data_IF_305890012697
#
_entry.id   IF_305890012697
#
_cell.length_a   1.000
_cell.length_b   1.000
_cell.length_c   1.000
_cell.angle_alpha   90.00
_cell.angle_beta   90.00
_cell.angle_gamma   90.00
#
_symmetry.space_group_name_H-M   'P 1'
#
loop_
_entity.id
_entity.type
_entity.pdbx_description
1 polymer ?
#
# COMPACT_ATOMS: atom_id res chain seq x y z
N UNK A 1 -3.38 -17.53 6.71
CA UNK A 1 -4.76 -17.19 5.52
C UNK A 1 -3.84 -17.36 4.22
N UNK A 2 -4.22 -17.24 3.17
CA UNK A 2 -3.92 -17.02 1.74
C UNK A 2 -4.32 -15.47 0.84
N UNK A 3 -3.65 -15.30 -0.15
CA UNK A 3 -4.15 -13.98 -0.63
C UNK A 3 -3.77 -14.51 -2.20
N UNK A 4 -4.07 -13.96 -3.40
CA UNK A 4 -4.30 -13.91 -4.58
C UNK A 4 -3.29 -12.17 -4.68
N UNK A 5 -2.45 -13.07 -5.49
CA UNK A 5 -1.21 -11.72 -5.80
C UNK A 5 -1.00 -11.98 -7.27
N UNK A 6 -1.80 -10.89 -8.30
CA UNK A 6 -1.61 -10.74 -9.80
C UNK A 6 -0.41 -9.87 -9.45
N UNK A 7 0.70 -10.07 -10.43
CA UNK A 7 1.92 -8.85 -10.38
C UNK A 7 1.62 -7.50 -10.48
N UNK A 8 1.24 -6.96 -11.25
CA UNK A 8 1.11 -5.55 -11.83
C UNK A 8 0.31 -5.63 -12.67
N UNK A 9 -0.60 -4.34 -13.03
CA UNK A 9 -1.49 -3.55 -14.37
C UNK A 9 -0.91 -3.73 -16.02
N UNK A 10 0.34 -3.99 -16.23
CA UNK A 10 1.31 -3.59 -16.62
C UNK A 10 1.92 -4.96 -17.53
N UNK A 11 1.86 -6.26 -16.36
CA UNK A 11 2.34 -8.08 -16.67
C UNK A 11 1.15 -8.46 -16.84
N UNK A 12 0.11 -8.08 -16.24
CA UNK A 12 -1.41 -8.87 -16.20
C UNK A 12 -1.95 -8.37 -17.07
N UNK A 13 -2.71 -9.23 -18.02
CA UNK A 13 -3.95 -8.46 -18.71
C UNK A 13 -5.41 -8.15 -17.89
N UNK A 14 -5.65 -7.81 -18.66
CA UNK A 14 -7.65 -7.66 -18.04
C UNK A 14 -8.06 -8.57 -17.79
N UNK A 15 -8.01 -9.45 -18.63
CA UNK A 15 -8.69 -10.61 -18.57
C UNK A 15 -8.89 -11.41 -17.28
N UNK A 16 -6.87 -11.41 -16.83
CA UNK A 16 -6.62 -11.99 -15.83
C UNK A 16 -6.78 -11.44 -14.61
N UNK A 17 -6.46 -10.42 -14.53
CA UNK A 17 -6.93 -9.18 -13.52
C UNK A 17 -7.89 -9.83 -12.51
N UNK A 18 -9.59 -9.65 -13.76
CA UNK A 18 -10.91 -9.52 -13.46
C UNK A 18 -11.06 -11.06 -12.63
N UNK A 19 -10.30 -12.08 -13.80
CA UNK A 19 -10.34 -13.45 -12.95
C UNK A 19 -9.92 -13.75 -11.48
N UNK A 20 -8.69 -13.22 -11.23
CA UNK A 20 -7.86 -13.56 -10.25
C UNK A 20 -8.71 -12.40 -9.14
N UNK A 21 -9.58 -11.82 -9.74
CA UNK A 21 -10.12 -10.91 -8.53
C UNK A 21 -11.39 -11.45 -8.22
N UNK A 22 -11.79 -11.96 -8.99
CA UNK A 22 -13.26 -13.21 -9.13
C UNK A 22 -12.63 -14.42 -7.84
N UNK A 23 -11.70 -14.66 -8.02
CA UNK A 23 -11.14 -15.88 -7.26
C UNK A 23 -10.92 -15.31 -5.64
N UNK A 24 -10.09 -13.97 -5.75
CA UNK A 24 -9.96 -13.41 -4.10
C UNK A 24 -11.13 -13.42 -3.53
N UNK A 25 -12.26 -12.98 -4.28
CA UNK A 25 -13.85 -12.60 -3.41
C UNK A 25 -14.72 -14.14 -3.27
N UNK A 26 -14.47 -15.17 -3.68
CA UNK A 26 -14.70 -16.40 -3.89
C UNK A 26 -14.36 -17.01 -2.65
N UNK A 27 -13.04 -17.02 -2.30
CA UNK A 27 -12.37 -17.15 -1.22
C UNK A 27 -12.34 -16.20 -0.09
N UNK A 28 -12.73 -15.13 -0.10
CA UNK A 28 -13.26 -14.45 1.05
C UNK A 28 -11.39 -13.95 1.19
N UNK A 29 -10.60 -13.56 0.59
CA UNK A 29 -8.77 -13.57 1.01
C UNK A 29 -8.81 -11.93 0.16
N UNK A 30 -7.26 -11.21 0.62
CA UNK A 30 -6.81 -10.71 -0.04
C UNK A 30 -6.45 -10.56 -1.12
N UNK A 31 -6.49 -9.16 -1.76
CA UNK A 31 -6.08 -9.50 -3.63
C UNK A 31 -4.89 -8.33 -3.62
N UNK A 32 -3.68 -8.38 -3.98
CA UNK A 32 -2.82 -7.87 -3.72
C UNK A 32 -2.10 -7.63 -5.11
N UNK A 33 -1.67 -6.49 -5.54
CA UNK A 33 -1.40 -6.12 -6.64
C UNK A 33 -0.42 -4.54 -6.61
N UNK A 34 1.01 -4.67 -7.33
CA UNK A 34 1.79 -3.59 -7.92
C UNK A 34 1.19 -2.72 -8.74
N UNK A 35 1.27 -1.33 -8.12
CA UNK A 35 0.71 -0.32 -8.77
C UNK A 35 1.50 0.97 -8.64
N UNK A 36 1.10 1.42 -9.72
CA UNK A 36 1.58 3.07 -9.82
C UNK A 36 3.19 2.92 -9.36
N UNK A 37 4.14 2.11 -9.27
CA UNK A 37 5.38 1.91 -8.60
C UNK A 37 6.55 3.06 -9.24
N UNK A 38 6.72 3.20 -10.87
CA UNK A 38 7.25 4.18 -11.35
C UNK A 38 6.76 4.60 -12.35
N UNK A 39 7.38 5.90 -12.46
CA UNK A 39 7.06 7.00 -13.56
C UNK A 39 6.73 6.40 -15.30
N UNK A 40 7.81 5.33 -15.43
CA UNK A 40 6.87 4.54 -16.77
C UNK A 40 6.23 3.81 -16.54
N UNK A 41 5.73 3.23 -15.82
CA UNK A 41 4.35 2.82 -15.54
C UNK A 41 2.96 3.57 -15.53
N UNK A 42 3.02 4.44 -15.08
CA UNK A 42 2.51 5.82 -14.82
C UNK A 42 2.21 6.20 -16.32
N UNK A 43 2.96 6.67 -17.09
CA UNK A 43 3.11 7.39 -18.33
C UNK A 43 2.67 6.36 -19.25
N UNK A 44 3.10 5.30 -19.32
CA UNK A 44 2.71 3.78 -20.49
C UNK A 44 1.02 3.67 -19.98
N UNK A 45 0.84 3.72 -18.68
CA UNK A 45 -1.13 3.48 -18.49
C UNK A 45 -1.97 4.44 -19.37
N UNK A 46 -0.97 6.06 -19.07
CA UNK A 46 -1.83 6.89 -19.27
C UNK A 46 -1.68 7.27 -21.03
N UNK A 47 -0.65 6.46 -21.46
CA UNK A 47 -0.80 6.64 -22.96
C UNK A 47 -1.47 5.42 -23.59
N UNK A 48 -1.53 4.25 -23.14
CA UNK A 48 -2.87 3.35 -24.07
C UNK A 48 -4.04 3.32 -23.19
N UNK A 49 -4.33 4.13 -22.25
CA UNK A 49 -5.56 3.76 -21.45
C UNK A 49 -5.99 4.83 -21.58
N UNK A 50 -5.67 6.45 -21.19
CA UNK A 50 -6.04 7.71 -21.10
C UNK A 50 -6.35 7.59 -19.51
N UNK A 51 -5.71 6.50 -18.79
CA UNK A 51 -6.06 6.53 -17.65
C UNK A 51 -4.15 6.35 -16.18
N UNK A 52 -4.83 6.88 -15.43
CA UNK A 52 -3.90 6.25 -14.24
C UNK A 52 -3.43 4.86 -14.36
N UNK A 53 -2.67 4.00 -13.83
CA UNK A 53 -2.88 2.49 -12.85
C UNK A 53 -4.17 2.31 -12.10
N UNK A 54 -4.19 3.10 -11.02
CA UNK A 54 -5.38 3.14 -10.29
C UNK A 54 -6.48 3.34 -10.97
N UNK A 55 -6.80 4.43 -11.77
CA UNK A 55 -8.30 4.60 -12.58
C UNK A 55 -8.58 3.53 -13.43
N UNK A 56 -7.13 2.81 -14.03
CA UNK A 56 -7.71 1.49 -14.98
C UNK A 56 -8.33 0.41 -14.31
N UNK A 57 -7.60 0.16 -12.85
CA UNK A 57 -8.14 -0.68 -12.04
C UNK A 57 -9.28 -0.45 -11.53
N UNK A 58 -10.05 0.61 -10.82
CA UNK A 58 -11.32 1.45 -10.54
C UNK A 58 -12.13 0.76 -12.03
N UNK A 59 -11.61 1.34 -12.99
CA UNK A 59 -12.45 0.94 -14.21
C UNK A 59 -12.75 -0.41 -14.99
N UNK A 60 -11.75 -0.99 -14.73
CA UNK A 60 -12.24 -2.86 -14.79
C UNK A 60 -12.59 -3.93 -13.18
N UNK A 61 -12.96 -2.88 -12.42
CA UNK A 61 -13.42 -3.74 -10.89
C UNK A 61 -13.14 -4.47 -10.53
N UNK A 62 -11.36 -4.20 -10.06
CA UNK A 62 -10.82 -5.31 -9.16
C UNK A 62 -10.37 -4.36 -7.87
N UNK A 63 -10.74 -2.72 -7.84
CA UNK A 63 -10.68 -2.42 -6.57
C UNK A 63 -11.72 -2.21 -5.24
N UNK A 64 -11.89 -2.57 -4.06
CA UNK A 64 -12.59 -2.89 -2.70
C UNK A 64 -11.86 -2.95 -1.42
N UNK A 65 -12.31 -3.44 -0.89
CA UNK A 65 -11.74 -3.58 1.17
C UNK A 65 -10.79 -4.18 1.08
N UNK A 66 -10.90 -5.25 0.06
CA UNK A 66 -10.00 -6.40 0.34
C UNK A 66 -9.01 -6.12 -0.71
N UNK A 67 -9.10 -5.34 -1.35
CA UNK A 67 -7.23 -4.77 -2.72
C UNK A 67 -6.61 -4.41 -1.45
N UNK A 68 -5.22 -4.79 -1.61
CA UNK A 68 -3.80 -4.30 -1.09
C UNK A 68 -3.26 -3.58 -2.14
N UNK A 69 -2.71 -2.38 -2.43
CA UNK A 69 -2.12 -1.32 -3.53
C UNK A 69 -0.50 -1.53 -2.91
N UNK A 70 0.21 -1.98 -3.36
CA UNK A 70 2.00 -1.89 -3.38
C UNK A 70 2.68 -1.01 -3.77
N UNK A 71 3.47 0.05 -3.21
CA UNK A 71 4.30 0.87 -3.83
C UNK A 71 3.07 2.15 -3.67
N UNK A 72 2.84 2.38 -4.56
CA UNK A 72 1.65 3.91 -4.91
C UNK A 72 2.46 4.87 -5.01
N UNK A 73 3.79 5.23 -5.72
CA UNK A 73 4.67 6.26 -5.82
C UNK A 73 4.09 7.66 -6.63
N UNK A 74 3.58 6.77 -7.65
CA UNK A 74 3.40 7.75 -8.72
C UNK A 74 1.58 8.06 -8.74
N UNK A 75 0.86 8.72 -7.58
CA UNK A 75 -0.80 8.83 -7.42
C UNK A 75 -0.79 10.44 -7.45
N UNK A 76 -2.30 10.94 -8.46
CA UNK A 76 -2.77 11.85 -8.57
C UNK A 76 -3.51 11.93 -7.03
N UNK A 77 -4.18 13.04 -7.03
CA UNK A 77 -5.52 13.09 -6.26
C UNK A 77 -6.35 13.18 -6.56
N UNK A 78 -6.95 12.61 -7.61
CA UNK A 78 -7.92 11.75 -7.73
C UNK A 78 -7.96 10.34 -7.68
N UNK A 79 -6.53 9.32 -7.58
CA UNK A 79 -6.18 8.81 -7.63
C UNK A 79 -6.30 8.18 -5.96
N UNK A 80 -5.76 9.18 -5.14
CA UNK A 80 -6.02 9.21 -3.90
C UNK A 80 -7.37 8.90 -2.88
N UNK A 81 -8.53 9.40 -4.12
CA UNK A 81 -9.95 9.41 -3.72
C UNK A 81 -10.26 8.38 -4.12
N UNK A 82 -10.02 7.46 -5.09
CA UNK A 82 -10.65 6.58 -5.90
C UNK A 82 -10.32 5.33 -4.37
N UNK A 83 -8.69 5.65 -4.08
CA UNK A 83 -8.28 4.65 -3.06
C UNK A 83 -9.01 4.33 -1.79
N UNK A 84 -9.32 5.44 -1.44
CA UNK A 84 -10.32 6.02 -0.31
C UNK A 84 -11.44 5.58 -0.47
N UNK A 85 -12.05 5.82 -1.33
CA UNK A 85 -13.56 5.45 -1.80
C UNK A 85 -14.01 4.43 -1.77
N UNK A 86 -12.99 3.27 -1.87
CA UNK A 86 -12.94 1.69 -2.30
C UNK A 86 -12.44 1.05 -0.96
N UNK A 87 -12.22 2.21 -0.39
CA UNK A 87 -11.39 1.28 1.42
C UNK A 87 -10.21 0.25 0.93
N UNK A 88 -9.14 0.63 -0.21
CA UNK A 88 -8.29 0.01 -0.06
C UNK A 88 -7.10 0.26 0.45
N UNK A 89 -6.21 -1.09 0.94
CA UNK A 89 -5.28 -0.92 1.82
C UNK A 89 -3.98 -0.50 1.12
N UNK A 90 -3.07 0.19 1.46
CA UNK A 90 -2.01 0.41 1.13
C UNK A 90 -0.56 -0.07 1.84
N UNK A 91 0.34 -0.62 0.97
CA UNK A 91 1.71 -1.12 1.31
C UNK A 91 2.87 -0.33 1.20
N UNK A 92 3.02 0.20 1.95
CA UNK A 92 4.10 1.10 1.28
C UNK A 92 5.79 0.31 1.84
N UNK A 93 6.30 0.43 0.55
CA UNK A 93 8.15 -0.31 0.35
C UNK A 93 8.82 0.69 0.11
N UNK A 94 9.22 1.91 1.51
CA UNK A 94 10.27 3.07 0.95
C UNK A 94 11.32 2.60 0.80
N UNK A 95 12.60 1.47 1.25
CA UNK A 95 13.54 1.15 1.16
C UNK A 95 13.76 1.11 -0.67
N UNK A 96 12.81 -0.20 -0.50
CA UNK A 96 12.49 -0.55 -2.55
C UNK A 96 12.40 0.07 -3.40
N UNK A 97 11.86 1.09 -2.83
CA UNK A 97 11.39 2.81 -3.84
C UNK A 97 12.59 3.49 -4.41
N UNK A 98 13.31 3.68 -3.11
CA UNK A 98 14.67 4.61 -3.44
C UNK A 98 15.40 3.36 -4.06
N UNK A 99 15.73 2.43 -3.44
CA UNK A 99 17.14 1.44 -4.22
C UNK A 99 16.75 1.28 -5.40
N UNK A 100 15.39 1.05 -6.13
CA UNK A 100 15.23 1.27 -7.80
C UNK A 100 14.86 2.16 -7.86
N UNK A 101 14.96 3.62 -7.26
CA UNK A 101 14.89 4.79 -8.04
C UNK A 101 13.43 5.44 -8.68
N UNK A 102 12.47 4.54 -7.57
CA UNK A 102 11.33 4.71 -8.25
C UNK A 102 10.33 6.29 -7.94
N UNK A 103 10.99 6.56 -6.58
CA UNK A 103 10.61 8.10 -6.16
C UNK A 103 10.06 7.65 -4.45
N UNK A 104 9.74 9.00 -4.43
CA UNK A 104 8.85 8.83 -2.73
C UNK A 104 7.24 9.08 -3.09
N UNK A 105 6.28 7.74 -2.38
CA UNK A 105 5.15 8.16 -2.25
C UNK A 105 4.21 9.25 -1.11
N UNK A 106 3.07 9.58 -1.50
CA UNK A 106 3.04 10.49 -1.01
C UNK A 106 2.06 9.99 0.26
N UNK A 107 2.62 9.36 1.13
CA UNK A 107 1.96 8.73 2.19
C UNK A 107 1.06 9.95 3.51
N UNK A 108 2.02 10.59 3.73
CA UNK A 108 0.92 11.36 4.47
C UNK A 108 -0.72 12.42 3.60
N UNK A 109 -0.53 12.40 2.40
CA UNK A 109 -1.83 12.46 1.59
C UNK A 109 -3.03 11.11 1.47
N UNK A 110 -2.20 10.15 1.54
CA UNK A 110 -2.72 8.71 1.62
C UNK A 110 -3.72 8.44 3.16
N UNK A 111 -2.87 8.86 4.43
CA UNK A 111 -3.21 8.83 5.89
C UNK A 111 -4.49 10.02 5.95
N UNK A 112 -4.16 11.24 5.33
CA UNK A 112 -4.86 12.48 5.65
C UNK A 112 -6.56 11.77 5.02
N UNK A 113 -6.35 11.62 3.68
CA UNK A 113 -7.36 10.92 3.69
C UNK A 113 -8.50 9.15 4.29
N UNK A 114 -7.74 8.99 5.04
CA UNK A 114 -8.54 7.90 5.90
C UNK A 114 -7.63 6.67 5.33
N UNK A 115 -6.86 6.61 4.38
CA UNK A 115 -6.36 5.26 4.23
C UNK A 115 -5.50 4.93 4.87
N UNK A 116 -5.72 3.48 4.89
CA UNK A 116 -5.22 2.48 5.57
C UNK A 116 -3.58 2.41 4.95
N UNK A 117 -2.84 2.68 5.49
CA UNK A 117 -1.23 2.37 4.96
C UNK A 117 -0.35 1.78 6.19
N UNK A 118 0.18 0.67 5.28
CA UNK A 118 0.85 -0.46 6.21
C UNK A 118 2.73 -0.41 5.58
N UNK A 119 3.24 -1.13 6.40
CA UNK A 119 4.68 -0.94 5.47
C UNK A 119 5.31 -2.48 4.96
N UNK A 120 5.59 -2.62 4.08
CA UNK A 120 6.17 -3.70 3.53
C UNK A 120 8.03 -3.33 3.39
N UNK A 121 8.71 -4.30 3.77
CA UNK A 121 9.78 -4.45 3.56
C UNK A 121 10.26 -5.01 1.35
N UNK A 122 9.58 -5.58 1.10
CA UNK A 122 9.54 -5.92 -0.76
C UNK A 122 10.43 -7.37 -0.58
N UNK A 123 11.16 -7.55 -1.29
CA UNK A 123 11.90 -8.88 -1.45
C UNK A 123 13.44 -8.21 -1.19
N UNK A 124 14.22 -9.28 -0.96
CA UNK A 124 15.29 -9.08 -0.30
C UNK A 124 16.26 -8.41 -1.47
N UNK A 125 16.21 -8.79 -3.19
CA UNK A 125 16.72 -8.23 -4.14
C UNK A 125 16.48 -6.70 -4.37
N UNK A 126 15.17 -6.03 -3.95
CA UNK A 126 15.06 -4.79 -3.61
C UNK A 126 15.23 -3.75 -2.73
N UNK A 127 15.46 -4.31 -1.68
CA UNK A 127 15.70 -3.63 -0.26
C UNK A 127 17.00 -3.89 0.43
N UNK A 128 18.03 -5.15 0.20
CA UNK A 128 18.84 -6.06 0.73
C UNK A 128 19.12 -6.78 2.22
N UNK A 129 18.09 -6.01 2.99
CA UNK A 129 17.95 -6.43 4.44
C UNK A 129 16.27 -6.15 4.35
N UNK A 130 15.76 -7.29 5.45
CA UNK A 130 14.18 -7.47 5.63
C UNK A 130 13.53 -6.48 6.80
N UNK A 131 14.64 -5.26 7.00
CA UNK A 131 13.89 -4.51 8.15
C UNK A 131 12.82 -3.50 8.15
N UNK A 132 12.29 -4.16 8.48
CA UNK A 132 10.66 -3.48 8.96
C UNK A 132 10.96 -1.87 9.40
N UNK A 133 11.97 -2.13 10.45
CA UNK A 133 12.04 -0.79 11.59
C UNK A 133 12.88 0.24 10.99
N UNK A 134 13.45 -0.39 9.63
CA UNK A 134 14.27 0.59 9.14
C UNK A 134 13.20 1.34 7.79
N UNK A 135 12.20 0.55 7.39
CA UNK A 135 11.48 1.38 6.66
C UNK A 135 10.70 2.18 7.39
N UNK A 136 9.97 1.29 8.25
CA UNK A 136 9.51 2.54 9.42
C UNK A 136 10.23 3.94 9.51
N UNK A 137 11.30 4.12 10.07
CA UNK A 137 11.79 5.14 10.20
C UNK A 137 12.31 5.80 9.31
N UNK A 138 12.77 5.08 7.95
CA UNK A 138 12.97 5.95 6.52
C UNK A 138 11.75 6.48 5.79
N UNK A 139 10.21 6.05 5.92
CA UNK A 139 8.90 6.33 5.53
C UNK A 139 8.79 7.78 6.18
N UNK A 140 8.90 7.75 8.05
CA UNK A 140 8.89 9.12 8.27
C UNK A 140 9.95 10.49 8.08
N UNK A 141 11.25 10.02 7.56
CA UNK A 141 12.13 10.91 7.87
C UNK A 141 11.63 11.45 6.29
N UNK A 142 11.27 10.80 5.17
CA UNK A 142 11.11 11.07 4.22
C UNK A 142 9.88 12.32 3.81
N UNK A 143 9.30 11.78 4.66
CA UNK A 143 7.81 12.76 4.42
C UNK A 143 8.27 13.76 5.28
N UNK A 144 8.71 14.14 6.55
CA UNK A 144 9.09 15.36 6.81
C UNK A 144 9.90 15.86 6.10
N UNK A 145 11.21 15.45 5.34
CA UNK A 145 12.00 16.35 4.29
C UNK A 145 11.37 17.07 3.10
N UNK A 146 10.26 16.13 2.35
CA UNK A 146 9.99 16.61 1.17
C UNK A 146 8.74 17.85 1.54
N UNK A 147 8.19 17.73 2.44
CA UNK A 147 6.89 18.27 2.98
C UNK A 147 7.59 19.20 3.59
N UNK A 148 8.31 19.60 4.51
CA UNK A 148 9.25 20.22 5.59
C UNK A 148 8.36 20.62 6.84
N UNK A 149 8.16 19.61 7.10
CA UNK A 149 7.02 19.63 8.01
C UNK A 149 7.52 18.53 9.24
N UNK A 150 7.59 18.98 10.50
CA UNK A 150 8.51 17.87 11.12
C UNK A 150 7.10 16.99 12.06
N UNK A 151 5.96 17.61 11.99
CA UNK A 151 4.82 16.17 12.59
C UNK A 151 4.90 15.46 12.14
N UNK A 152 4.81 15.48 10.75
CA UNK A 152 4.16 14.49 9.90
C UNK A 152 4.76 13.32 10.15
N UNK A 153 4.23 12.25 10.04
CA UNK A 153 3.87 10.70 10.43
C UNK A 153 4.85 10.26 11.67
N UNK A 154 4.32 11.03 12.69
CA UNK A 154 4.78 10.62 14.11
C UNK A 154 5.14 9.10 14.59
N UNK A 155 5.81 8.98 15.77
CA UNK A 155 6.54 7.45 16.09
C UNK A 155 4.88 6.73 16.00
N UNK A 156 4.11 6.80 16.79
CA UNK A 156 2.91 6.38 16.99
C UNK A 156 2.35 5.79 15.60
N UNK A 157 2.25 6.30 14.60
CA UNK A 157 1.47 6.26 13.07
C UNK A 157 2.60 5.17 13.01
N UNK A 158 4.45 4.81 12.72
CA UNK A 158 5.03 4.98 12.33
C UNK A 158 4.40 2.86 12.56
N UNK A 159 4.81 3.17 14.39
CA UNK A 159 4.04 1.60 14.97
C UNK A 159 3.37 1.08 14.55
N UNK A 160 1.92 1.67 14.25
CA UNK A 160 0.83 1.29 13.74
C UNK A 160 0.84 0.69 11.92
N UNK A 161 2.22 1.53 11.37
CA UNK A 161 1.98 0.92 10.01
C UNK A 161 3.06 0.09 9.87
N UNK A 162 3.57 -0.49 10.94
CA UNK A 162 4.91 -1.52 11.18
C UNK A 162 3.88 -3.03 11.80
N UNK A 163 2.62 -2.62 12.38
CA UNK A 163 2.05 -3.34 12.81
C UNK A 163 0.45 -3.87 12.62
N UNK A 164 -0.86 -3.03 12.91
CA UNK A 164 -2.00 -3.27 12.70
C UNK A 164 -2.52 -2.50 11.96
N UNK A 165 -1.85 -1.94 10.63
CA UNK A 165 -2.24 -1.79 9.69
C UNK A 165 -2.08 -2.68 8.64
N UNK A 166 -0.68 -3.75 9.44
CA UNK A 166 -0.37 -4.88 8.38
C UNK A 166 -1.67 -6.39 8.56
N UNK A 167 -1.58 -6.02 10.24
CA UNK A 167 -2.94 -6.91 9.91
C UNK A 167 -4.31 -6.68 9.53
N UNK A 168 -4.72 -5.41 9.58
CA UNK A 168 -5.60 -5.30 8.42
C UNK A 168 -5.86 -5.03 7.03
N UNK A 169 -4.23 -5.36 6.50
CA UNK A 169 -4.29 -5.19 5.17
C UNK A 169 -4.53 -6.69 4.94
N UNK A 170 -3.64 -7.56 5.41
CA UNK A 170 -3.89 -9.36 5.04
C UNK A 170 -5.33 -9.71 5.95
N UNK A 171 -6.54 -8.73 6.40
CA UNK A 171 -7.23 -9.44 7.30
C UNK A 171 -7.24 -10.55 8.52
N UNK A 172 -5.74 -10.08 9.76
CA UNK A 172 -5.56 -11.13 10.09
C UNK A 172 -6.34 -10.38 11.52
N UNK A 173 -6.93 -11.00 12.19
CA UNK A 173 -7.55 -10.60 13.62
C UNK A 173 -7.11 -10.62 15.00
N UNK A 174 -6.47 -11.61 14.80
CA UNK A 174 -5.14 -11.50 16.19
C UNK A 174 -3.91 -12.29 15.80
N UNK A 175 -2.81 -11.60 16.93
CA UNK A 175 -1.44 -12.11 16.44
C UNK A 175 -1.03 -12.27 18.00
N UNK A 176 -0.63 -13.19 18.06
CA UNK A 176 -0.18 -13.83 19.63
C UNK A 176 -1.04 -13.60 20.75
N UNK A 177 -2.27 -14.28 20.66
CA UNK A 177 -3.59 -14.35 21.36
C UNK A 177 -4.03 -12.81 21.40
N UNK A 178 -3.74 -11.42 21.05
CA UNK A 178 -4.34 -10.22 21.36
C UNK A 178 -5.08 -10.25 19.77
N UNK A 179 -6.01 -9.43 19.68
CA UNK A 179 -6.36 -8.36 19.00
C UNK A 179 -6.01 -7.47 18.07
N UNK A 180 -6.38 -7.07 17.23
CA UNK A 180 -5.79 -5.72 16.84
C UNK A 180 -6.32 -4.37 17.52
N UNK A 181 -7.70 -4.93 18.03
CA UNK A 181 -8.43 -3.79 19.09
C UNK A 181 -7.15 -3.50 20.37
N UNK A 182 -6.99 -4.39 21.51
CA UNK A 182 -6.06 -4.96 22.43
C UNK A 182 -4.22 -4.50 21.90
N UNK A 183 -4.23 -4.88 20.76
CA UNK A 183 -2.46 -4.34 20.70
C UNK A 183 -2.84 -2.21 20.22
N UNK A 184 -3.77 -1.89 19.51
CA UNK A 184 -4.26 -0.54 18.88
C UNK A 184 -4.23 0.46 20.81
N UNK A 185 -4.89 -0.50 21.70
CA UNK A 185 -5.14 0.40 23.14
C UNK A 185 -3.33 0.06 23.61
N UNK A 186 -2.75 -0.61 23.71
CA UNK A 186 -1.26 -0.53 23.92
C UNK A 186 -0.38 0.15 23.34
N UNK A 187 -0.98 0.24 22.22
CA UNK A 187 -0.05 1.68 20.93
C UNK A 187 -0.41 3.22 21.81
N UNK A 188 -1.94 2.97 21.86
CA UNK A 188 -2.58 4.15 22.45
C UNK A 188 -1.93 4.89 23.64
N UNK A 189 -1.89 3.82 24.82
CA UNK A 189 -1.09 4.08 26.11
C UNK A 189 0.27 4.45 26.37
N UNK A 190 1.08 3.69 25.22
CA UNK A 190 2.93 3.77 25.13
C UNK A 190 3.05 5.17 24.92
N UNK A 191 2.13 5.95 23.57
CA UNK A 191 2.76 6.96 23.13
C UNK A 191 1.61 8.04 22.80
#
# INVERSE_FOLDING_TARGET
KSSVAPHSPYTVNESNLIKTKKIAREYNCPYQIHVSETKKEFEESFDRYGLSPVEYLERIGVLDDKTVLVHCVYLTDKDISIIAKNNCKIVHCPVSNLKLGCGIAPINKLIDAGVIVALGTDGSASCDNLDIKEAGRLSSLLQKGINCDPTLIPKKEIIKMMTINGMRALQIESVVGKTIKEIEEEIEKAY
#
